data_IF_145316228624
#
_entry.id   IF_145316228624
#
_cell.length_a   1.000
_cell.length_b   1.000
_cell.length_c   1.000
_cell.angle_alpha   90.00
_cell.angle_beta   90.00
_cell.angle_gamma   90.00
#
_symmetry.space_group_name_H-M   'P 1'
#
loop_
_entity.id
_entity.type
_entity.pdbx_description
1 polymer ?
#
# COMPACT_ATOMS: atom_id res chain seq x y z
N UNK A 1 23.70 -31.10 -27.29
CA UNK A 1 22.75 -29.67 -27.52
C UNK A 1 21.07 -29.87 -26.89
N UNK A 2 21.36 -28.83 -26.32
CA UNK A 2 21.42 -27.58 -25.86
C UNK A 2 19.87 -27.17 -24.80
N UNK A 3 20.48 -26.51 -23.72
CA UNK A 3 19.88 -25.32 -23.22
C UNK A 3 18.39 -24.99 -22.33
N UNK A 4 18.22 -24.84 -21.14
CA UNK A 4 18.57 -23.54 -20.32
C UNK A 4 16.52 -23.28 -20.30
N UNK A 5 15.85 -22.87 -18.87
CA UNK A 5 14.83 -21.88 -18.86
C UNK A 5 13.71 -21.91 -19.02
N UNK A 6 12.81 -21.85 -17.88
CA UNK A 6 11.84 -21.26 -17.66
C UNK A 6 11.43 -20.90 -16.35
N UNK A 7 11.92 -19.73 -15.20
CA UNK A 7 11.36 -19.68 -13.67
C UNK A 7 10.05 -20.04 -13.20
N UNK A 8 10.15 -20.46 -12.28
CA UNK A 8 9.31 -20.51 -11.17
C UNK A 8 8.77 -19.37 -11.04
N UNK A 9 7.24 -19.21 -10.99
CA UNK A 9 6.37 -17.59 -10.57
C UNK A 9 5.50 -18.35 -9.46
N UNK A 10 6.39 -18.01 -8.56
CA UNK A 10 5.42 -17.77 -7.18
C UNK A 10 3.93 -17.78 -7.09
N UNK A 11 2.88 -18.91 -6.71
CA UNK A 11 1.50 -19.15 -6.96
C UNK A 11 1.06 -18.27 -5.53
N UNK A 12 1.19 -16.70 -5.49
CA UNK A 12 0.65 -15.77 -4.63
C UNK A 12 0.03 -16.15 -3.81
N UNK A 13 0.34 -16.77 -2.79
CA UNK A 13 -0.96 -17.40 -1.63
C UNK A 13 -2.05 -16.27 -0.97
N UNK A 14 -3.21 -16.75 -1.66
CA UNK A 14 -4.06 -15.39 -1.41
C UNK A 14 -4.86 -15.83 -0.04
N UNK A 15 -4.08 -16.76 1.06
CA UNK A 15 -5.05 -17.71 1.87
C UNK A 15 -4.55 -16.88 3.46
N UNK A 16 -5.31 -15.78 4.04
CA UNK A 16 -5.04 -15.03 5.23
C UNK A 16 -5.35 -13.48 4.70
N UNK A 17 -5.89 -12.95 4.33
CA UNK A 17 -5.86 -11.15 3.89
C UNK A 17 -6.00 -10.84 5.52
N UNK A 18 -5.00 -11.11 6.97
CA UNK A 18 -5.47 -10.59 7.53
C UNK A 18 -5.14 -8.81 7.45
N UNK A 19 -6.25 -7.99 7.64
CA UNK A 19 -5.65 -6.92 7.60
C UNK A 19 -4.88 -6.15 8.70
N UNK A 20 -4.13 -5.99 8.53
CA UNK A 20 -3.07 -4.92 8.91
C UNK A 20 -2.90 -3.74 8.71
N UNK A 21 -3.07 -2.81 10.33
CA UNK A 21 -2.52 -1.49 10.16
C UNK A 21 -0.93 -0.95 10.68
N UNK A 22 -1.37 0.37 9.87
CA UNK A 22 0.31 0.92 9.65
C UNK A 22 0.31 2.24 9.83
N UNK A 23 1.41 3.14 10.19
CA UNK A 23 0.96 4.28 10.41
C UNK A 23 2.04 5.15 9.38
N UNK A 24 1.47 5.54 8.61
CA UNK A 24 2.01 6.58 7.67
C UNK A 24 3.40 7.53 8.31
N UNK A 25 4.61 7.15 8.69
CA UNK A 25 5.46 8.31 8.89
C UNK A 25 6.24 8.83 7.83
N UNK A 26 6.36 9.99 8.23
CA UNK A 26 7.53 10.84 7.05
C UNK A 26 8.78 11.14 7.55
N UNK A 27 9.64 10.80 6.87
CA UNK A 27 11.33 11.16 7.13
C UNK A 27 11.70 12.49 6.75
N UNK A 28 11.02 13.69 5.66
CA UNK A 28 11.11 14.63 5.63
C UNK A 28 9.97 15.64 5.75
N UNK A 29 10.56 16.74 6.17
CA UNK A 29 9.57 17.81 6.57
C UNK A 29 8.55 18.31 5.28
N UNK A 30 8.91 18.66 4.08
CA UNK A 30 8.68 19.11 3.15
C UNK A 30 6.96 18.66 2.46
N UNK A 31 6.73 17.57 2.89
CA UNK A 31 5.71 16.79 2.17
C UNK A 31 4.34 16.57 3.54
N UNK A 32 3.12 17.06 3.06
CA UNK A 32 1.72 16.77 3.65
C UNK A 32 0.98 15.78 3.95
N UNK A 33 1.98 14.33 2.94
CA UNK A 33 1.11 13.32 3.04
C UNK A 33 1.29 12.46 1.76
N UNK A 34 0.78 11.32 1.42
CA UNK A 34 0.74 10.62 -0.07
C UNK A 34 -0.42 10.16 -0.79
N UNK A 35 -0.57 10.84 -1.46
CA UNK A 35 -1.57 10.02 -2.46
C UNK A 35 -1.82 8.77 -2.84
N UNK A 36 -2.93 8.34 -2.70
CA UNK A 36 -2.61 6.87 -3.35
C UNK A 36 -2.17 6.08 -4.73
N UNK A 37 -1.54 5.33 -4.62
CA UNK A 37 -1.08 4.66 -5.53
C UNK A 37 -2.34 3.54 -6.25
N UNK A 38 -1.84 3.36 -7.46
CA UNK A 38 -2.63 2.16 -7.91
C UNK A 38 -2.13 0.28 -7.43
N UNK A 39 -3.23 0.10 -7.54
CA UNK A 39 -2.66 -1.34 -7.15
C UNK A 39 -1.80 -1.95 -7.70
N UNK A 40 -0.50 -2.43 -7.40
CA UNK A 40 0.57 -2.99 -8.32
C UNK A 40 0.61 -4.66 -8.47
N UNK A 41 -0.65 -5.26 -7.97
CA UNK A 41 -0.97 -6.07 -8.52
C UNK A 41 -1.67 -6.44 -9.54
N UNK A 42 -1.96 -5.14 -10.75
CA UNK A 42 -2.22 -4.83 -11.80
C UNK A 42 -4.14 -5.58 -11.85
N UNK A 43 -5.10 -6.12 -10.47
CA UNK A 43 -6.07 -6.49 -10.54
C UNK A 43 -7.33 -5.76 -10.19
N UNK A 44 -6.87 -4.15 -9.99
CA UNK A 44 -8.01 -3.54 -9.36
C UNK A 44 -7.25 -1.97 -10.05
N UNK A 45 -7.96 -1.34 -10.70
CA UNK A 45 -7.53 0.17 -10.67
C UNK A 45 -8.46 1.45 -9.92
N UNK A 46 -7.12 2.20 -9.63
CA UNK A 46 -7.38 3.30 -8.44
C UNK A 46 -9.10 3.70 -9.24
N UNK A 47 -9.97 3.76 -8.35
CA UNK A 47 -11.23 4.41 -8.72
C UNK A 47 -11.17 5.72 -8.14
N UNK A 48 -10.50 6.26 -7.80
CA UNK A 48 -10.33 8.07 -7.12
C UNK A 48 -9.09 8.00 -5.74
N UNK A 49 -8.67 9.68 -6.10
CA UNK A 49 -7.95 10.02 -5.02
C UNK A 49 -8.81 10.31 -3.95
N UNK A 50 -9.60 10.14 -3.60
CA UNK A 50 -10.14 10.62 -2.07
C UNK A 50 -9.79 10.26 -0.70
N UNK A 51 -10.03 11.09 0.14
CA UNK A 51 -9.35 10.28 1.38
C UNK A 51 -7.66 10.14 2.05
N UNK A 52 -7.01 10.70 0.93
CA UNK A 52 -5.45 10.35 0.52
C UNK A 52 -5.02 10.78 2.09
N UNK A 53 -3.71 9.69 2.42
CA UNK A 53 -3.90 9.55 3.87
C UNK A 53 -2.90 11.28 4.45
N UNK A 54 -2.62 11.58 5.16
CA UNK A 54 -1.82 12.84 5.69
C UNK A 54 -0.60 12.54 6.80
N UNK A 55 0.20 13.45 6.94
CA UNK A 55 1.11 12.93 8.02
C UNK A 55 0.79 12.27 9.26
N UNK A 56 0.95 10.89 9.70
CA UNK A 56 0.56 10.02 10.93
C UNK A 56 -0.84 9.88 10.29
N UNK A 57 -1.19 9.49 9.18
CA UNK A 57 -2.79 8.74 9.14
C UNK A 57 -2.57 7.32 9.35
N UNK A 58 -3.13 6.88 10.14
CA UNK A 58 -3.02 5.54 10.15
C UNK A 58 -3.70 4.62 8.94
N UNK A 59 -3.13 3.50 8.63
CA UNK A 59 -3.83 2.84 7.17
C UNK A 59 -4.01 1.84 7.74
N UNK A 60 -5.15 0.96 7.01
CA UNK A 60 -5.24 -0.29 7.46
C UNK A 60 -5.83 -1.18 6.04
N UNK A 61 -5.35 -2.24 5.51
CA UNK A 61 -4.76 -2.98 4.50
C UNK A 61 -5.05 -4.26 4.22
N UNK A 62 -4.16 -5.10 3.61
CA UNK A 62 -3.97 -5.93 3.23
C UNK A 62 -2.31 -5.86 2.77
N UNK A 63 -1.01 -6.18 3.40
CA UNK A 63 0.23 -6.47 2.88
C UNK A 63 0.52 -7.70 1.43
N UNK A 64 0.71 -6.95 0.25
CA UNK A 64 1.20 -7.58 -0.71
C UNK A 64 2.42 -7.40 -1.26
N UNK A 65 3.06 -8.52 -1.62
CA UNK A 65 4.93 -8.18 -1.87
C UNK A 65 4.50 -8.00 -3.90
N UNK A 66 5.01 -7.45 -4.59
CA UNK A 66 4.86 -7.11 -6.08
C UNK A 66 6.12 -7.02 -6.06
N UNK A 67 7.09 -7.49 -7.17
CA UNK A 67 8.51 -7.43 -7.77
C UNK A 67 9.53 -6.95 -7.48
N UNK A 68 9.41 -7.82 -5.78
CA UNK A 68 9.81 -7.58 -4.66
C UNK A 68 10.11 -6.36 -3.77
N UNK A 69 9.22 -5.55 -3.39
CA UNK A 69 8.69 -3.99 -3.00
C UNK A 69 7.23 -5.06 -1.79
N UNK A 70 7.55 -4.49 -0.89
CA UNK A 70 5.89 -4.45 -0.11
C UNK A 70 5.03 -3.43 0.15
N UNK A 71 3.74 -3.60 -0.14
CA UNK A 71 2.87 -2.78 -0.39
C UNK A 71 1.45 -2.86 0.39
N UNK A 72 0.62 -2.32 0.57
CA UNK A 72 -0.47 -2.02 1.51
C UNK A 72 -1.88 -1.95 0.63
N UNK A 73 -2.27 -3.22 0.30
CA UNK A 73 -3.31 -2.40 -0.07
C UNK A 73 -4.97 -1.76 0.65
N UNK A 74 -4.72 -0.52 0.50
CA UNK A 74 -5.36 -0.25 1.64
C UNK A 74 -7.19 0.29 1.45
N UNK A 75 -7.83 -0.43 2.44
CA UNK A 75 -9.12 -0.46 2.61
C UNK A 75 -9.73 1.19 3.65
N UNK A 76 -9.31 1.07 4.48
CA UNK A 76 -9.35 2.16 5.32
C UNK A 76 -8.54 2.96 5.58
N UNK A 77 -8.43 4.14 6.41
CA UNK A 77 -7.69 5.48 6.43
C UNK A 77 -8.17 6.07 7.35
N UNK A 78 -7.24 6.41 8.68
CA UNK A 78 -7.90 7.26 9.57
C UNK A 78 -6.42 8.47 9.83
N UNK A 79 -7.04 9.13 9.64
CA UNK A 79 -6.58 10.61 9.53
C UNK A 79 -5.68 11.09 11.11
N UNK A 80 -4.64 11.67 11.01
CA UNK A 80 -4.49 12.03 12.42
C UNK A 80 -5.31 13.25 13.02
N UNK A 81 -5.53 12.51 13.87
CA UNK A 81 -6.39 13.50 14.85
C UNK A 81 -7.73 12.49 14.67
N UNK A 82 -8.20 12.63 13.71
CA UNK A 82 -9.31 12.05 13.52
C UNK A 82 -9.66 10.35 14.26
N UNK A 83 -11.09 10.60 15.45
CA UNK A 83 -11.68 8.95 15.63
C UNK A 83 -11.72 7.91 14.58
N UNK A 84 -12.30 8.72 13.49
CA UNK A 84 -12.66 8.19 12.14
C UNK A 84 -12.16 7.66 11.18
N UNK A 85 -12.61 6.47 11.12
CA UNK A 85 -12.42 5.61 9.73
C UNK A 85 -13.11 5.52 8.46
N UNK A 86 -12.14 6.46 7.42
CA UNK A 86 -12.73 6.71 6.26
C UNK A 86 -12.71 5.38 5.41
N UNK A 87 -13.30 4.92 4.46
CA UNK A 87 -13.21 3.78 3.35
C UNK A 87 -12.34 4.70 2.32
N UNK A 88 -10.87 3.67 1.73
CA UNK A 88 -10.30 4.21 0.64
C UNK A 88 -10.56 3.53 -0.45
N UNK A 89 -10.43 4.27 -1.53
CA UNK A 89 -10.87 4.34 -2.91
C UNK A 89 -10.66 2.59 -3.60
N UNK A 90 -11.44 2.32 -4.03
CA UNK A 90 -11.25 1.09 -4.94
C UNK A 90 -9.51 0.50 -5.60
N UNK A 91 -9.27 0.11 -5.37
CA UNK A 91 -7.58 -0.27 -5.72
C UNK A 91 -6.53 1.29 -5.16
N UNK A 92 -7.26 1.30 -4.49
CA UNK A 92 -5.89 2.42 -3.65
C UNK A 92 -4.68 1.58 -3.14
N UNK A 93 -3.79 1.76 -2.89
CA UNK A 93 -2.38 1.10 -2.75
C UNK A 93 -1.16 1.92 -2.63
N UNK A 94 -0.71 1.77 -1.17
CA UNK A 94 0.43 2.65 -0.50
C UNK A 94 1.42 1.52 -0.68
N UNK A 95 2.93 2.04 -1.07
CA UNK A 95 4.20 1.36 -0.87
C UNK A 95 4.59 1.59 0.55
N UNK A 96 5.40 0.24 0.97
CA UNK A 96 5.64 0.58 2.62
C UNK A 96 6.77 1.29 2.77
N UNK A 97 7.94 1.61 1.81
CA UNK A 97 8.71 2.91 1.18
C UNK A 97 8.67 3.96 0.20
N UNK A 98 8.97 4.81 0.38
CA UNK A 98 8.51 5.51 -0.63
C UNK A 98 9.60 6.42 -1.06
N UNK A 99 10.67 6.50 -1.75
CA UNK A 99 11.83 7.50 -2.29
C UNK A 99 12.48 7.98 -0.79
N UNK A 100 12.10 7.56 0.08
CA UNK A 100 13.14 7.83 1.62
C UNK A 100 12.24 9.16 2.11
N UNK A 101 11.25 9.61 1.86
CA UNK A 101 9.92 10.60 2.03
C UNK A 101 9.24 10.30 3.00
N UNK A 102 8.46 8.75 2.54
CA UNK A 102 7.27 8.24 3.55
C UNK A 102 7.76 6.75 3.49
N UNK A 103 7.42 6.17 5.10
CA UNK A 103 7.09 4.47 5.55
C UNK A 103 6.24 4.65 6.38
N UNK A 104 5.71 3.24 6.05
CA UNK A 104 4.45 2.30 6.76
C UNK A 104 5.14 1.66 8.05
N UNK A 105 4.61 2.02 9.06
CA UNK A 105 5.38 1.13 10.35
C UNK A 105 4.77 0.91 11.05
#
# INVERSE_FOLDING_TARGET
>A
MGCAQSSATETASFKNRKMEEFELKKKKPECTGMFWRSDPTGKTTLAGNDHWPRDGAILRGVVVEVEGEKWLLTKEVKQKGSSQWKEAPKGAAMPFEYEDHYYLE
#
